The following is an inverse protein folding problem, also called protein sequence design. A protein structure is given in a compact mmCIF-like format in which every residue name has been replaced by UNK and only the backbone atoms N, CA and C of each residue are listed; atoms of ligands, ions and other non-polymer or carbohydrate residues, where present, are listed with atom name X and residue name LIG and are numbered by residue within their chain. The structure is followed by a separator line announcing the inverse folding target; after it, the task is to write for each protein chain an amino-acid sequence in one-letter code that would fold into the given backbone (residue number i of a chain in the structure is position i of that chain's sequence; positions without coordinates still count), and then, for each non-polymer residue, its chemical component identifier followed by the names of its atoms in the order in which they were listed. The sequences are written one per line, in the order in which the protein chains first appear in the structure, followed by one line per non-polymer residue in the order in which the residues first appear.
data_IF_416192456877
#
_entry.id   IF_416192456877
#
_cell.length_a   1.000
_cell.length_b   1.000
_cell.length_c   1.000
_cell.angle_alpha   90.00
_cell.angle_beta   90.00
_cell.angle_gamma   90.00
#
_symmetry.space_group_name_H-M   'P 1'
#
loop_
_entity.id
_entity.type
_entity.pdbx_description
1 polymer ?
#
# COMPACT_ATOMS: atom_id res chain seq x y z
N UNK A 1 22.92 -45.86 -36.21
CA UNK A 1 23.99 -45.61 -34.87
C UNK A 1 24.01 -44.16 -33.88
N UNK A 2 23.28 -42.77 -35.15
CA UNK A 2 23.72 -41.80 -34.72
C UNK A 2 22.74 -40.81 -34.58
N UNK A 3 21.46 -41.72 -34.08
CA UNK A 3 20.02 -40.65 -33.58
C UNK A 3 19.73 -40.66 -32.07
N UNK A 4 20.30 -41.35 -31.19
CA UNK A 4 19.92 -41.63 -30.28
C UNK A 4 20.44 -40.56 -29.24
N UNK A 5 21.49 -39.94 -29.04
CA UNK A 5 22.16 -38.83 -28.66
C UNK A 5 21.52 -37.57 -28.24
N UNK A 6 21.05 -36.82 -29.07
CA UNK A 6 19.87 -35.38 -29.40
C UNK A 6 18.70 -35.19 -28.49
N UNK A 7 18.14 -36.46 -28.44
CA UNK A 7 16.97 -36.44 -27.37
C UNK A 7 17.25 -36.27 -26.06
N UNK A 8 18.19 -36.79 -25.26
CA UNK A 8 18.63 -36.65 -23.79
C UNK A 8 19.29 -35.32 -23.46
N UNK A 9 19.78 -34.72 -24.42
CA UNK A 9 20.07 -33.11 -23.47
C UNK A 9 19.29 -32.14 -23.66
N UNK A 10 18.01 -32.40 -24.32
CA UNK A 10 16.74 -31.42 -24.18
C UNK A 10 16.00 -31.82 -22.62
N UNK A 11 15.86 -32.49 -22.07
CA UNK A 11 15.41 -32.87 -21.55
C UNK A 11 15.27 -32.45 -20.02
N UNK A 12 16.99 -32.05 -19.66
CA UNK A 12 18.17 -31.49 -18.62
C UNK A 12 17.74 -30.11 -18.22
N UNK A 13 17.14 -29.48 -19.74
CA UNK A 13 17.64 -27.62 -19.79
C UNK A 13 15.79 -27.25 -18.90
N UNK A 14 14.67 -27.90 -18.19
CA UNK A 14 13.72 -27.60 -18.25
C UNK A 14 13.42 -28.05 -16.81
N UNK A 15 14.38 -27.88 -15.89
CA UNK A 15 14.06 -27.93 -14.46
C UNK A 15 14.75 -26.89 -13.88
N UNK A 16 15.29 -25.75 -14.43
CA UNK A 16 15.89 -24.76 -13.89
C UNK A 16 14.26 -24.10 -13.95
N UNK A 17 13.77 -24.49 -12.79
CA UNK A 17 12.44 -24.10 -11.71
C UNK A 17 12.61 -22.92 -11.68
N UNK A 18 12.03 -21.77 -12.35
CA UNK A 18 11.64 -20.46 -11.94
C UNK A 18 11.41 -20.87 -10.57
N UNK A 19 12.03 -20.33 -9.63
CA UNK A 19 11.81 -20.07 -7.86
C UNK A 19 11.93 -19.03 -8.32
N UNK A 20 10.72 -18.29 -8.31
CA UNK A 20 10.00 -17.15 -8.34
C UNK A 20 10.03 -16.95 -6.79
N UNK A 21 10.64 -16.25 -5.95
CA UNK A 21 10.26 -16.20 -4.60
C UNK A 21 8.81 -15.59 -4.57
N UNK A 22 8.01 -16.47 -4.30
CA UNK A 22 6.73 -16.22 -3.69
C UNK A 22 6.92 -14.57 -3.02
N UNK A 23 6.40 -14.08 -3.66
CA UNK A 23 6.18 -12.70 -3.05
C UNK A 23 5.05 -13.11 -1.88
N UNK A 24 5.80 -12.89 -0.68
CA UNK A 24 5.14 -13.60 0.81
C UNK A 24 3.99 -12.70 0.68
N UNK A 25 2.55 -13.06 0.54
CA UNK A 25 1.83 -11.75 0.54
C UNK A 25 1.49 -11.44 1.51
N UNK A 26 1.78 -9.95 1.50
CA UNK A 26 1.98 -9.90 3.05
C UNK A 26 3.15 -9.28 4.02
N UNK A 27 4.26 -9.44 3.47
CA UNK A 27 5.41 -9.65 3.84
C UNK A 27 6.02 -8.38 4.58
N UNK A 28 5.41 -7.72 5.61
CA UNK A 28 6.04 -6.89 6.29
C UNK A 28 6.68 -7.38 7.46
N UNK A 29 7.59 -7.09 7.47
CA UNK A 29 9.03 -7.68 9.08
C UNK A 29 8.25 -7.60 10.24
N UNK A 30 7.58 -6.23 10.57
CA UNK A 30 6.81 -5.67 11.44
C UNK A 30 5.55 -6.30 11.71
N UNK A 31 4.96 -7.51 10.94
CA UNK A 31 3.21 -8.06 10.69
C UNK A 31 3.89 -9.41 10.94
N UNK A 32 3.62 -9.53 12.70
CA UNK A 32 4.53 -11.07 12.75
C UNK A 32 3.09 -12.04 11.85
N UNK A 33 3.35 -13.05 11.87
CA UNK A 33 1.80 -14.14 11.48
C UNK A 33 1.13 -14.71 12.32
N UNK A 34 -0.24 -14.75 12.36
CA UNK A 34 -1.22 -14.97 13.71
C UNK A 34 -1.38 -13.73 14.42
N UNK A 35 -0.85 -12.32 14.29
CA UNK A 35 -1.11 -11.32 14.89
C UNK A 35 -2.73 -10.93 14.69
N UNK A 36 -3.80 -10.80 15.61
CA UNK A 36 -5.33 -10.17 15.18
C UNK A 36 -4.88 -8.84 14.07
N UNK A 37 -4.04 -8.42 14.02
CA UNK A 37 -4.17 -6.81 12.91
C UNK A 37 -3.60 -8.19 11.35
N UNK A 38 -3.09 -9.00 11.47
CA UNK A 38 -2.45 -9.46 10.19
C UNK A 38 -3.36 -9.34 8.82
N UNK A 39 -4.89 -9.92 9.25
CA UNK A 39 -5.58 -10.09 8.16
C UNK A 39 -6.21 -8.82 7.60
N UNK A 40 -6.29 -7.78 8.25
CA UNK A 40 -6.97 -6.45 7.85
C UNK A 40 -5.35 -5.72 7.24
N UNK A 41 -4.25 -5.76 7.98
CA UNK A 41 -2.91 -5.35 6.94
C UNK A 41 -2.92 -6.13 5.65
N UNK A 42 -3.02 -7.35 5.63
CA UNK A 42 -3.02 -7.71 4.22
C UNK A 42 -4.18 -7.54 3.52
N UNK A 43 -5.27 -7.31 3.44
CA UNK A 43 -6.62 -6.30 2.94
C UNK A 43 -6.28 -5.23 2.54
N UNK A 44 -5.96 -4.13 3.46
CA UNK A 44 -5.72 -2.72 3.12
C UNK A 44 -4.31 -2.68 1.64
N UNK A 45 -3.65 -3.50 2.27
CA UNK A 45 -2.64 -3.68 1.40
C UNK A 45 -2.94 -4.28 -0.25
N UNK A 46 -3.73 -5.31 -0.42
CA UNK A 46 -3.85 -5.52 -1.49
C UNK A 46 -4.47 -5.08 -2.18
N UNK A 47 -5.84 -3.90 -1.45
CA UNK A 47 -6.34 -3.24 -1.74
C UNK A 47 -5.67 -1.64 -2.52
N UNK A 48 -4.92 -1.76 -1.90
CA UNK A 48 -3.76 -0.32 -2.18
C UNK A 48 -4.34 0.91 -1.72
N UNK A 49 -5.07 0.43 -0.39
CA UNK A 49 -5.81 1.80 0.58
C UNK A 49 -4.34 2.13 1.41
N UNK A 50 -3.68 0.98 1.65
CA UNK A 50 -2.57 1.29 2.47
C UNK A 50 -1.28 1.03 1.96
N UNK A 51 0.15 1.19 2.17
CA UNK A 51 0.89 0.67 1.63
C UNK A 51 2.24 0.65 2.64
N UNK A 52 1.90 0.48 4.03
CA UNK A 52 2.83 0.65 4.91
C UNK A 52 4.19 1.97 4.81
N UNK A 53 4.91 2.25 5.56
CA UNK A 53 6.11 3.45 5.77
C UNK A 53 7.09 3.12 5.17
N UNK A 54 7.59 1.71 4.66
CA UNK A 54 8.45 1.75 3.61
C UNK A 54 8.04 -0.07 3.02
N UNK A 55 8.90 -0.56 2.24
CA UNK A 55 9.10 -2.18 1.26
C UNK A 55 8.80 -2.97 2.41
N UNK A 56 9.23 -2.93 3.21
CA UNK A 56 9.13 -4.14 4.22
C UNK A 56 8.71 -3.67 5.72
N UNK A 57 8.10 -2.76 5.79
CA UNK A 57 7.51 -2.35 7.19
C UNK A 57 6.33 -1.64 7.20
N UNK A 58 5.21 -1.91 7.60
CA UNK A 58 3.47 -1.65 7.71
C UNK A 58 3.87 -0.59 9.02
N UNK A 59 4.59 -0.71 10.04
CA UNK A 59 4.64 0.01 11.57
C UNK A 59 3.03 -0.06 12.08
N UNK A 60 2.52 -0.95 12.31
CA UNK A 60 1.23 -1.58 12.93
C UNK A 60 1.05 -0.36 14.26
N UNK A 61 1.89 -0.18 14.74
CA UNK A 61 2.22 0.44 16.48
C UNK A 61 2.36 2.21 15.98
N UNK A 62 2.47 2.32 14.76
CA UNK A 62 3.05 3.95 14.42
C UNK A 62 1.35 4.64 14.51
N UNK A 63 1.34 6.48 15.32
CA UNK A 63 0.53 6.93 15.68
C UNK A 63 -0.10 7.44 14.01
N UNK A 64 -1.13 7.30 13.77
CA UNK A 64 -2.19 7.71 12.04
C UNK A 64 -2.24 9.37 12.21
N UNK A 65 -1.38 9.87 11.34
CA UNK A 65 -1.54 11.37 11.07
C UNK A 65 -3.02 11.24 10.15
N UNK A 66 -3.22 12.95 10.25
CA UNK A 66 -4.60 13.11 9.62
C UNK A 66 -4.28 12.93 7.88
N UNK A 67 -3.27 13.53 7.60
CA UNK A 67 -2.95 13.10 6.25
C UNK A 67 -2.60 11.69 5.57
N UNK A 68 -2.47 10.84 6.36
CA UNK A 68 -2.83 9.26 6.15
C UNK A 68 -4.29 8.98 6.00
N UNK A 69 -4.71 9.32 6.98
CA UNK A 69 -6.30 9.08 7.21
C UNK A 69 -7.04 9.46 5.77
N UNK A 70 -6.90 10.57 5.46
CA UNK A 70 -7.69 11.68 4.47
C UNK A 70 -7.00 10.76 2.99
N UNK A 71 -5.49 10.36 3.22
CA UNK A 71 -5.52 9.50 2.35
C UNK A 71 -5.92 8.60 1.93
N UNK A 72 -6.22 7.28 3.29
CA UNK A 72 -6.65 6.17 3.02
C UNK A 72 -8.23 6.39 2.22
N UNK A 73 -8.50 7.21 2.94
CA UNK A 73 -10.17 8.13 2.43
C UNK A 73 -10.24 8.04 0.75
N UNK A 74 -9.45 8.69 0.30
CA UNK A 74 -9.49 9.04 -1.06
C UNK A 74 -8.88 7.70 -2.05
N UNK A 75 -8.13 6.86 -1.43
CA UNK A 75 -8.26 5.68 -1.84
C UNK A 75 -9.32 5.12 -2.27
N UNK A 76 -10.01 5.11 -1.03
CA UNK A 76 -11.23 4.20 -1.12
C UNK A 76 -12.19 4.76 -2.02
N UNK A 77 -12.30 5.41 -2.27
CA UNK A 77 -13.15 6.30 -3.37
C UNK A 77 -12.89 6.27 -4.44
N UNK A 78 -11.54 5.51 -5.16
CA UNK A 78 -10.61 5.19 -6.26
C UNK A 78 -9.67 6.47 -6.42
N UNK A 79 -9.23 7.12 -5.68
CA UNK A 79 -7.89 8.29 -5.89
C UNK A 79 -8.76 9.56 -6.83
N UNK A 80 -10.13 10.00 -7.04
CA UNK A 80 -10.36 10.72 -7.63
C UNK A 80 -9.44 12.33 -7.80
N UNK A 81 -9.74 12.79 -9.11
CA UNK A 81 -8.82 13.91 -9.22
C UNK A 81 -9.95 15.30 -8.51
N UNK A 82 -8.81 15.93 -7.81
CA UNK A 82 -9.15 17.04 -7.20
C UNK A 82 -10.22 18.01 -7.99
N UNK A 83 -11.12 18.90 -7.29
CA UNK A 83 -11.92 19.08 -8.85
C UNK A 83 -11.52 20.64 -8.02
N UNK A 84 -10.86 20.82 -7.12
CA UNK A 84 -10.55 22.65 -6.98
C UNK A 84 -9.00 22.45 -6.40
N UNK A 85 -8.26 23.85 -7.11
CA UNK A 85 -6.81 23.83 -6.19
C UNK A 85 -7.29 24.33 -4.85
N UNK A 86 -6.70 23.64 -3.60
CA UNK A 86 -6.38 24.34 -2.58
C UNK A 86 -4.96 24.24 -2.31
N UNK A 87 -4.78 25.34 -1.74
CA UNK A 87 -3.38 25.67 -0.92
C UNK A 87 -3.77 25.82 0.64
N UNK A 88 -3.00 25.30 1.20
CA UNK A 88 -2.92 25.59 2.74
C UNK A 88 -1.81 25.69 2.82
N UNK A 89 -1.46 26.55 3.68
CA UNK A 89 0.36 26.77 4.17
C UNK A 89 1.01 26.21 4.49
N UNK A 90 0.52 24.97 5.25
CA UNK A 90 1.30 23.75 5.84
C UNK A 90 1.52 22.43 4.81
N UNK A 91 0.61 22.38 3.78
CA UNK A 91 0.80 21.58 2.81
C UNK A 91 1.43 21.74 1.86
N UNK A 92 2.47 21.50 1.36
CA UNK A 92 3.44 21.53 0.13
C UNK A 92 2.72 20.56 -1.02
N UNK A 93 3.15 21.73 -2.52
CA UNK A 93 2.50 21.11 -3.54
C UNK A 93 2.59 19.73 -3.98
N UNK A 94 3.97 19.31 -3.60
CA UNK A 94 4.89 18.19 -3.78
C UNK A 94 5.07 17.23 -2.65
N UNK A 95 4.15 16.70 -1.72
CA UNK A 95 3.26 16.56 -0.79
C UNK A 95 2.88 15.13 -1.13
N UNK A 96 2.82 14.30 -0.90
CA UNK A 96 2.56 13.17 -1.10
C UNK A 96 0.76 12.29 -1.21
N UNK A 97 0.99 13.47 -0.10
CA UNK A 97 -0.75 13.95 0.52
C UNK A 97 -1.63 15.07 0.37
N UNK A 98 -0.71 15.88 -0.81
CA UNK A 98 -1.06 16.89 -1.37
C UNK A 98 -2.49 16.85 -2.08
N UNK A 99 -2.90 15.84 -3.23
CA UNK A 99 -4.01 15.88 -3.46
C UNK A 99 -5.19 15.14 -2.81
N UNK A 100 -5.13 13.76 -1.70
CA UNK A 100 -6.07 13.76 -1.12
C UNK A 100 -6.26 15.26 -0.07
N UNK A 101 -5.29 15.85 0.46
CA UNK A 101 -5.78 16.89 0.83
C UNK A 101 -7.14 17.95 0.40
N UNK A 102 -6.70 17.66 -0.88
CA UNK A 102 -7.22 18.86 -1.96
C UNK A 102 -8.68 18.57 -2.30
N UNK A 103 -8.48 17.06 -2.35
CA UNK A 103 -9.91 16.05 -2.71
C UNK A 103 -10.87 16.59 -1.50
N UNK A 104 -10.54 15.98 -0.17
CA UNK A 104 -11.23 16.49 1.33
C UNK A 104 -11.74 17.62 1.15
N UNK A 105 -11.20 18.49 1.10
CA UNK A 105 -11.45 20.15 1.32
C UNK A 105 -12.73 20.32 0.25
N UNK A 106 -12.55 19.66 -1.22
CA UNK A 106 -13.62 19.94 -2.25
C UNK A 106 -14.91 19.31 -1.76
N UNK A 107 -14.51 17.62 -0.83
CA UNK A 107 -15.93 17.11 -0.87
C UNK A 107 -16.28 17.94 0.45
N UNK A 108 -15.85 18.95 1.68
CA UNK A 108 -16.12 19.47 2.91
C UNK A 108 -15.71 18.30 3.85
N UNK A 109 -14.94 17.25 3.38
CA UNK A 109 -14.73 16.70 4.57
C UNK A 109 -13.68 17.53 5.91
N UNK A 110 -13.65 18.85 5.79
CA UNK A 110 -12.95 20.04 6.62
C UNK A 110 -13.86 19.91 8.13
N UNK A 111 -14.67 19.31 7.73
CA UNK A 111 -16.14 19.38 8.73
C UNK A 111 -16.10 17.92 9.74
N UNK A 112 -15.58 17.01 8.99
CA UNK A 112 -15.08 16.14 9.92
C UNK A 112 -14.00 16.82 10.76
N UNK A 113 -14.26 17.60 11.83
CA UNK A 113 -13.46 17.40 13.33
C UNK A 113 -13.63 16.17 14.11
N UNK A 114 -12.95 15.31 13.55
CA UNK A 114 -12.93 13.96 13.98
C UNK A 114 -12.68 14.60 15.63
N UNK A 115 -13.73 14.52 16.15
CA UNK A 115 -13.45 15.39 17.70
C UNK A 115 -12.53 14.35 18.58
N UNK A 116 -10.97 15.06 18.94
CA UNK A 116 -10.54 14.54 19.69
C UNK A 116 -9.80 13.22 19.71
N UNK A 117 -9.43 12.69 18.54
CA UNK A 117 -8.61 11.48 18.30
C UNK A 117 -7.34 12.17 18.31
N UNK A 118 -7.04 12.95 18.58
CA UNK A 118 -5.50 13.69 18.08
C UNK A 118 -5.54 14.53 19.12
N UNK A 119 -5.95 14.41 20.19
CA UNK A 119 -5.27 14.78 21.67
C UNK A 119 -5.34 14.09 22.49
N UNK A 120 -4.00 13.18 22.42
CA UNK A 120 -3.29 12.65 23.68
C UNK A 120 -1.98 12.31 23.06
#
# INVERSE_FOLDING_TARGET
MKKRWTALACTLCLCASLTLPAAAAGGYTDVPGGAWYEAAVNEVTEKGYMTGVSESQFAPTANVTRATVVTVLWRMEGSPAPTATVSFGDVSPEAWYAQPVAWAKAVSYTHLTLPTICSV
#
